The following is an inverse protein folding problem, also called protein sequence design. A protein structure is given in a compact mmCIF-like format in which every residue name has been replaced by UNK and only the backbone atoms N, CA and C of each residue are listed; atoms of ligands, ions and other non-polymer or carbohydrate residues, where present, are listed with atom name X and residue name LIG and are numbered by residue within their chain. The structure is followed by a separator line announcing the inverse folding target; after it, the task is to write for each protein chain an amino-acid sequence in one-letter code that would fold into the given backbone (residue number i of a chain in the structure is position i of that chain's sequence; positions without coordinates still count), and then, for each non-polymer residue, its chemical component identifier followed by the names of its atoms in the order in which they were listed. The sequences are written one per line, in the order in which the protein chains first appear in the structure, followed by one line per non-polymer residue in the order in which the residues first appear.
data_IF_243690342928
#
_entry.id   IF_243690342928
#
_cell.length_a   1.000
_cell.length_b   1.000
_cell.length_c   1.000
_cell.angle_alpha   90.00
_cell.angle_beta   90.00
_cell.angle_gamma   90.00
#
_symmetry.space_group_name_H-M   'P 1'
#
loop_
_entity.id
_entity.type
_entity.pdbx_description
1 polymer ?
#
# COMPACT_ATOMS: atom_id res chain seq x y z
N UNK A 1 9.88 -6.09 -7.30
CA UNK A 1 11.03 -5.72 -6.69
C UNK A 1 11.82 -6.24 -5.17
N UNK A 2 11.84 -7.43 -5.30
CA UNK A 2 12.49 -8.43 -4.89
C UNK A 2 11.55 -8.74 -2.93
N UNK A 3 12.31 -9.45 -1.66
CA UNK A 3 11.54 -9.22 -0.77
C UNK A 3 12.35 -8.98 0.19
N UNK A 4 12.01 -8.41 1.92
CA UNK A 4 13.25 -7.96 3.01
C UNK A 4 12.86 -9.35 3.88
N UNK A 5 13.54 -9.72 4.90
CA UNK A 5 13.41 -10.53 6.19
C UNK A 5 12.74 -10.29 7.33
N UNK A 6 11.72 -11.15 7.19
CA UNK A 6 10.20 -11.10 8.28
C UNK A 6 11.26 -10.36 9.73
N UNK A 7 12.10 -10.88 10.26
CA UNK A 7 13.43 -10.43 11.23
C UNK A 7 14.14 -9.49 11.65
N UNK A 8 13.78 -8.59 10.53
CA UNK A 8 14.51 -7.36 10.60
C UNK A 8 13.87 -6.42 11.44
N UNK A 9 13.16 -6.34 12.33
CA UNK A 9 12.73 -5.73 13.15
C UNK A 9 13.09 -4.04 13.31
N UNK A 10 14.51 -3.84 13.45
CA UNK A 10 14.81 -2.46 13.75
C UNK A 10 15.32 -2.17 11.92
N UNK A 11 15.28 -2.42 11.01
CA UNK A 11 15.23 -2.03 9.89
C UNK A 11 14.28 -0.75 9.60
N UNK A 12 14.99 0.24 8.36
CA UNK A 12 13.90 1.45 8.41
C UNK A 12 14.35 1.51 6.53
N UNK A 13 12.74 2.05 6.47
CA UNK A 13 13.03 2.32 5.04
C UNK A 13 12.48 3.83 4.65
N UNK A 14 13.67 4.25 3.85
CA UNK A 14 13.27 5.68 3.81
C UNK A 14 12.08 6.63 3.68
N UNK A 15 11.59 7.34 4.17
CA UNK A 15 10.39 8.11 4.19
C UNK A 15 10.30 9.19 3.05
N UNK A 16 11.34 10.08 3.65
CA UNK A 16 11.93 11.05 2.12
C UNK A 16 12.68 10.99 1.18
N UNK A 17 11.83 11.29 0.21
CA UNK A 17 13.09 11.08 -0.99
C UNK A 17 11.82 11.64 -2.52
N UNK A 18 12.38 10.97 -3.59
CA UNK A 18 11.85 11.65 -5.05
C UNK A 18 10.79 11.00 -4.85
N UNK A 19 10.47 9.74 -4.68
CA UNK A 19 9.68 9.05 -4.61
C UNK A 19 8.97 8.38 -3.44
N UNK A 20 7.86 8.29 -3.05
CA UNK A 20 7.50 7.38 -2.10
C UNK A 20 8.04 6.05 -1.56
N UNK A 21 8.44 5.37 -0.63
CA UNK A 21 8.60 4.14 -0.37
C UNK A 21 7.30 3.30 -0.87
N UNK A 22 7.70 2.36 -0.39
CA UNK A 22 6.57 1.21 -0.46
C UNK A 22 6.05 0.72 -2.05
N UNK A 23 6.61 1.29 -2.68
CA UNK A 23 6.60 1.48 -4.76
C UNK A 23 7.63 0.61 -5.29
N UNK A 24 8.91 0.35 -5.31
CA UNK A 24 10.17 0.22 -5.37
C UNK A 24 10.76 -0.44 -4.94
N UNK A 25 10.26 -0.39 -3.14
CA UNK A 25 10.93 -0.95 -2.94
C UNK A 25 10.80 -2.62 -2.36
N UNK A 26 11.89 -3.35 -1.98
CA UNK A 26 11.27 -5.09 -1.60
C UNK A 26 10.47 -5.33 -0.87
N UNK A 27 9.35 -6.00 -1.06
CA UNK A 27 8.34 -6.53 -0.06
C UNK A 27 8.53 -7.07 0.94
N UNK A 28 7.93 -6.28 1.81
CA UNK A 28 7.53 -6.78 3.46
C UNK A 28 6.53 -7.96 3.24
N UNK A 29 6.46 -8.87 4.31
CA UNK A 29 6.14 -10.25 4.78
C UNK A 29 4.26 -9.66 4.76
N UNK A 30 4.23 -8.49 5.73
CA UNK A 30 2.69 -7.95 5.90
C UNK A 30 2.21 -6.91 5.45
N UNK A 31 1.07 -6.84 5.00
CA UNK A 31 0.37 -5.35 4.17
C UNK A 31 -0.61 -5.30 4.37
N UNK A 32 -1.50 -4.06 4.95
CA UNK A 32 -2.67 -3.64 4.48
C UNK A 32 -3.11 -2.65 3.22
N UNK A 33 -4.31 -2.61 2.82
CA UNK A 33 -4.95 -2.03 1.97
C UNK A 33 -5.98 -0.90 2.80
N UNK A 34 -6.31 0.62 2.88
CA UNK A 34 -7.16 0.63 3.48
C UNK A 34 -7.26 2.10 2.78
N UNK A 35 -9.17 2.20 2.39
CA UNK A 35 -9.34 2.95 1.85
C UNK A 35 -9.72 4.49 2.37
N UNK A 36 -9.99 5.44 2.74
CA UNK A 36 -10.51 6.34 3.23
C UNK A 36 -11.38 7.54 2.45
N UNK A 37 -12.86 7.91 3.04
CA UNK A 37 -14.03 8.79 2.51
C UNK A 37 -13.23 10.27 3.65
N UNK A 38 -13.04 11.16 3.01
CA UNK A 38 -12.37 12.54 3.57
C UNK A 38 -13.72 12.91 3.83
N UNK A 39 -14.11 13.67 5.54
CA UNK A 39 -14.95 13.73 6.20
C UNK A 39 -15.28 15.50 5.89
N UNK A 40 -14.22 15.90 5.90
CA UNK A 40 -14.51 17.76 5.72
C UNK A 40 -14.14 18.08 3.84
N UNK A 41 -15.05 19.20 3.15
CA UNK A 41 -15.02 19.89 2.09
C UNK A 41 -14.14 20.92 2.14
N UNK A 42 -13.31 21.38 3.32
CA UNK A 42 -12.90 22.35 3.05
C UNK A 42 -11.16 22.34 2.98
N UNK A 43 -10.41 22.91 1.92
CA UNK A 43 -9.13 22.99 1.40
C UNK A 43 -8.37 22.89 2.47
N UNK A 44 -8.77 23.88 3.11
CA UNK A 44 -7.87 24.28 4.60
C UNK A 44 -7.69 22.96 5.50
N UNK A 45 -8.75 22.00 5.60
CA UNK A 45 -8.75 20.63 6.46
C UNK A 45 -8.21 19.71 5.96
N UNK A 46 -8.14 20.09 4.47
CA UNK A 46 -7.44 18.78 3.10
C UNK A 46 -5.92 18.88 2.98
N UNK A 47 -5.41 20.27 3.54
CA UNK A 47 -4.00 20.90 3.92
C UNK A 47 -3.16 20.04 5.45
N UNK A 48 -4.35 20.52 6.17
CA UNK A 48 -4.13 20.22 7.68
C UNK A 48 -4.09 18.75 8.12
N UNK A 49 -4.97 17.80 6.74
CA UNK A 49 -4.62 16.30 6.80
C UNK A 49 -3.20 15.50 6.52
N UNK A 50 -2.79 16.21 5.47
CA UNK A 50 -2.13 15.80 4.69
C UNK A 50 -0.57 16.28 5.63
N UNK A 51 -0.39 17.29 5.67
CA UNK A 51 0.54 17.76 7.21
C UNK A 51 0.84 17.11 7.89
N UNK A 52 -0.71 16.23 8.68
CA UNK A 52 -0.58 15.25 9.96
C UNK A 52 -0.23 13.83 9.42
N UNK A 53 -0.71 13.83 7.97
CA UNK A 53 -0.23 12.16 7.77
C UNK A 53 1.45 11.69 7.26
N UNK A 54 1.83 13.48 6.73
CA UNK A 54 3.79 13.80 6.80
C UNK A 54 4.02 13.36 7.84
N UNK A 55 3.48 14.09 8.80
CA UNK A 55 4.11 14.16 10.45
C UNK A 55 4.56 12.87 11.01
N UNK A 56 2.67 12.03 10.78
CA UNK A 56 2.72 10.69 11.73
C UNK A 56 3.34 9.39 10.92
N UNK A 57 3.49 9.91 9.37
CA UNK A 57 4.16 8.88 9.03
C UNK A 57 5.59 8.90 9.17
N UNK A 58 6.45 9.98 9.02
CA UNK A 58 7.76 9.86 9.33
C UNK A 58 8.22 9.26 10.34
N UNK A 59 7.13 10.06 11.72
CA UNK A 59 7.89 9.04 13.04
C UNK A 59 7.38 7.68 13.12
N UNK A 60 6.10 7.32 12.42
CA UNK A 60 5.72 5.46 12.51
C UNK A 60 7.22 4.93 11.70
N UNK A 61 7.46 5.32 10.39
CA UNK A 61 8.62 4.59 8.97
C UNK A 61 9.77 4.83 10.08
N UNK A 62 9.92 5.40 10.78
CA UNK A 62 12.02 5.52 11.79
C UNK A 62 11.31 5.05 12.97
N UNK A 63 10.42 4.82 13.49
CA UNK A 63 10.38 4.67 15.05
C UNK A 63 10.59 5.48 15.78
N UNK A 64 10.45 4.63 17.23
CA UNK A 64 10.65 5.55 18.49
C UNK A 64 10.53 5.05 20.01
N UNK A 65 10.33 6.30 20.91
CA UNK A 65 9.86 5.65 22.37
C UNK A 65 8.12 5.83 21.85
N UNK A 66 7.66 4.65 22.59
CA UNK A 66 5.75 5.29 22.59
C UNK A 66 5.84 6.25 23.25
N UNK A 67 4.70 7.06 22.72
CA UNK A 67 4.52 8.55 23.74
C UNK A 67 3.74 8.23 25.21
N UNK A 68 4.40 8.77 26.18
CA UNK A 68 4.47 8.61 27.38
C UNK A 68 3.11 9.09 28.07
N UNK A 69 2.63 7.81 28.66
CA UNK A 69 1.04 8.40 29.35
C UNK A 69 1.13 9.44 30.30
N UNK A 70 0.98 11.16 30.21
CA UNK A 70 1.37 11.87 31.54
C UNK A 70 -0.07 11.92 31.90
N UNK A 71 -0.97 11.72 32.16
CA UNK A 71 -2.37 11.91 32.66
C UNK A 71 -3.12 10.75 32.55
N UNK A 72 -3.20 9.76 33.89
CA UNK A 72 -4.02 8.42 33.23
C UNK A 72 -5.54 8.73 33.42
N UNK A 73 -6.03 9.89 33.14
CA UNK A 73 -7.02 10.18 32.85
C UNK A 73 -7.46 10.42 30.98
N UNK A 74 -6.86 10.54 30.77
CA UNK A 74 -6.75 10.80 29.31
C UNK A 74 -6.61 9.33 28.16
N UNK A 75 -6.98 9.55 27.56
CA UNK A 75 -7.00 8.41 26.47
C UNK A 75 -5.51 8.16 26.22
N UNK A 76 -4.35 7.06 26.63
CA UNK A 76 -2.99 6.91 26.17
C UNK A 76 -2.84 7.12 24.48
N UNK A 77 -2.00 8.02 24.53
CA UNK A 77 -1.32 8.71 23.01
C UNK A 77 -1.55 7.83 22.00
N UNK A 78 -0.45 6.41 22.46
CA UNK A 78 0.20 5.59 22.06
C UNK A 78 -1.29 3.93 22.27
N UNK A 79 -1.57 3.15 20.90
CA UNK A 79 -2.15 1.84 21.15
C UNK A 79 -1.59 1.10 22.10
N UNK A 80 -0.24 0.83 22.42
CA UNK A 80 0.28 -0.27 23.39
C UNK A 80 0.62 -0.98 22.97
N UNK A 81 -0.09 -1.85 21.30
CA UNK A 81 0.46 -2.93 20.98
C UNK A 81 1.46 -3.42 20.99
N UNK A 82 2.73 -2.47 20.29
CA UNK A 82 4.30 -2.40 20.23
C UNK A 82 5.14 -2.70 21.12
N UNK A 83 4.31 -2.69 22.86
CA UNK A 83 5.04 -2.37 23.69
C UNK A 83 5.65 -0.67 24.40
N UNK A 84 6.59 -0.27 24.36
CA UNK A 84 7.58 0.99 25.13
C UNK A 84 7.86 1.55 23.97
N UNK A 85 8.50 0.73 22.87
CA UNK A 85 8.91 1.05 22.07
C UNK A 85 8.58 0.68 20.48
N UNK A 86 7.99 1.57 19.19
CA UNK A 86 7.80 1.54 18.24
C UNK A 86 8.93 1.16 17.29
N UNK A 87 9.13 0.09 16.99
CA UNK A 87 9.96 -0.07 16.15
C UNK A 87 9.65 0.07 14.49
N UNK A 88 11.12 0.63 13.62
CA UNK A 88 10.49 0.46 12.36
C UNK A 88 9.89 -0.72 11.28
N UNK A 89 10.42 -1.30 11.76
CA UNK A 89 10.50 -2.67 11.04
C UNK A 89 10.21 -3.02 10.02
N UNK A 90 10.66 -2.20 8.75
CA UNK A 90 10.98 -2.00 7.32
C UNK A 90 9.10 -1.03 7.17
N UNK A 91 8.90 -0.78 8.35
CA UNK A 91 7.16 0.09 7.60
C UNK A 91 7.45 1.21 6.47
N UNK A 92 6.23 1.13 5.44
CA UNK A 92 6.06 1.86 4.22
C UNK A 92 4.97 2.17 4.15
N UNK A 93 4.64 3.61 3.86
CA UNK A 93 3.21 3.73 4.33
C UNK A 93 3.08 5.01 2.73
N UNK A 94 2.72 4.24 1.66
CA UNK A 94 2.31 5.11 0.58
C UNK A 94 0.97 5.36 0.72
N UNK A 95 1.26 6.77 0.52
CA UNK A 95 -0.24 7.63 0.20
C UNK A 95 -1.06 7.93 -1.54
N UNK A 96 -1.94 7.46 -1.49
CA UNK A 96 -2.64 7.33 -2.83
C UNK A 96 -4.03 8.17 -2.86
N UNK A 97 -4.58 9.04 -4.20
CA UNK A 97 -5.51 9.33 -4.01
C UNK A 97 -6.54 9.54 -5.24
N UNK A 98 -7.59 9.01 -4.94
CA UNK A 98 -8.60 8.35 -6.09
C UNK A 98 -9.10 9.85 -5.97
N UNK A 99 -9.88 9.52 -7.76
CA UNK A 99 -10.94 10.53 -8.54
C UNK A 99 -11.74 11.48 -7.58
N UNK A 100 -12.11 10.54 -6.44
CA UNK A 100 -13.44 11.61 -6.50
C UNK A 100 -12.50 12.65 -5.50
N UNK A 101 -11.00 12.63 -5.12
CA UNK A 101 -10.47 13.92 -4.29
C UNK A 101 -10.55 15.13 -5.21
N UNK A 102 -11.05 14.45 -6.39
CA UNK A 102 -10.65 16.30 -7.74
C UNK A 102 -12.02 16.41 -7.49
N UNK A 103 -13.57 16.12 -6.99
CA UNK A 103 -14.53 17.08 -7.31
C UNK A 103 -14.56 18.72 -6.70
N UNK A 104 -15.72 19.13 -6.23
CA UNK A 104 -15.72 19.97 -6.28
C UNK A 104 -15.79 20.67 -4.74
N UNK A 105 -15.30 19.80 -4.03
CA UNK A 105 -14.97 19.79 -2.63
C UNK A 105 -13.93 21.23 -2.22
N UNK A 106 -12.83 20.30 -2.74
CA UNK A 106 -11.37 21.24 -3.01
C UNK A 106 -11.16 21.78 -4.00
N UNK A 107 -12.03 22.59 -4.69
CA UNK A 107 -11.43 23.01 -6.07
C UNK A 107 -10.33 22.63 -6.56
N UNK A 108 -9.80 20.81 -6.93
CA UNK A 108 -9.04 20.38 -7.30
C UNK A 108 -9.06 19.73 -8.74
N UNK A 109 -10.35 19.89 -9.54
CA UNK A 109 -10.65 19.48 -10.49
C UNK A 109 -9.40 20.11 -11.78
N UNK A 110 -8.89 20.98 -11.73
CA UNK A 110 -8.10 21.64 -12.89
C UNK A 110 -6.88 21.01 -12.48
N UNK A 111 -6.64 20.57 -11.48
CA UNK A 111 -5.16 19.74 -11.40
C UNK A 111 -5.48 18.44 -11.28
N UNK A 112 -6.38 17.44 -11.79
CA UNK A 112 -6.66 16.26 -11.61
C UNK A 112 -5.56 15.84 -13.05
N UNK A 113 -4.97 14.24 -12.37
CA UNK A 113 -4.13 13.64 -13.16
C UNK A 113 -4.71 13.08 -14.62
N UNK A 114 -4.58 13.31 -15.84
CA UNK A 114 -5.16 13.05 -16.91
C UNK A 114 -5.76 11.82 -17.21
N UNK A 115 -5.61 10.64 -16.97
CA UNK A 115 -5.76 9.52 -16.92
C UNK A 115 -6.07 8.93 -15.77
N UNK A 116 -6.42 9.54 -14.59
CA UNK A 116 -7.22 9.18 -13.33
C UNK A 116 -8.51 9.54 -13.82
N UNK A 117 -9.30 8.10 -13.02
CA UNK A 117 -11.18 7.65 -13.37
C UNK A 117 -11.13 6.86 -12.46
N UNK A 118 -12.47 6.97 -12.00
CA UNK A 118 -13.25 5.62 -11.58
C UNK A 118 -12.74 4.25 -12.47
N UNK A 119 -12.34 3.20 -11.38
CA UNK A 119 -12.57 1.89 -12.10
C UNK A 119 -14.11 1.51 -12.54
N UNK A 120 -14.06 1.32 -13.12
CA UNK A 120 -15.34 0.81 -13.86
C UNK A 120 -15.43 -0.83 -14.43
N UNK A 121 -16.10 -1.74 -13.81
CA UNK A 121 -16.50 -3.25 -14.37
C UNK A 121 -15.76 -3.47 -16.00
N UNK A 122 -15.14 -4.97 -15.44
CA UNK A 122 -14.59 -5.79 -16.74
C UNK A 122 -15.61 -6.87 -16.90
N UNK A 123 -15.80 -7.59 -17.66
CA UNK A 123 -16.55 -8.74 -17.76
C UNK A 123 -16.83 -9.59 -16.85
N UNK A 124 -16.17 -9.72 -16.42
CA UNK A 124 -15.66 -10.80 -15.12
C UNK A 124 -15.53 -10.06 -13.77
N UNK A 125 -15.94 -8.64 -14.14
CA UNK A 125 -16.35 -8.31 -12.14
C UNK A 125 -17.36 -8.32 -11.88
N UNK A 126 -17.32 -8.77 -9.83
CA UNK A 126 -18.29 -9.22 -9.87
C UNK A 126 -18.17 -7.76 -8.31
N UNK A 127 -18.21 -6.71 -8.50
CA UNK A 127 -17.55 -5.47 -7.71
C UNK A 127 -18.75 -5.59 -6.75
N UNK A 128 -18.39 -5.19 -5.53
CA UNK A 128 -19.11 -4.75 -4.38
C UNK A 128 -18.77 -3.26 -4.13
N UNK A 129 -19.19 -2.59 -4.13
CA UNK A 129 -19.54 -1.17 -3.89
C UNK A 129 -18.76 -0.86 -2.47
N UNK A 130 -18.90 -1.24 -1.67
CA UNK A 130 -18.79 -1.14 -0.10
C UNK A 130 -17.21 -1.41 -0.36
N UNK A 131 -16.51 -1.87 -1.11
CA UNK A 131 -14.88 -2.52 -1.20
C UNK A 131 -14.42 -1.84 -2.18
N UNK A 132 -14.69 -0.72 -3.17
CA UNK A 132 -14.27 -0.02 -3.93
C UNK A 132 -14.12 1.62 -3.62
N UNK A 133 -13.14 2.41 -4.28
CA UNK A 133 -13.07 4.09 -4.62
C UNK A 133 -12.48 4.10 -3.32
N UNK A 134 -12.43 5.27 -2.94
CA UNK A 134 -12.04 6.17 -1.58
C UNK A 134 -11.34 7.66 -2.17
N UNK A 135 -11.51 8.24 -1.28
CA UNK A 135 -10.67 9.74 -1.56
C UNK A 135 -9.62 9.49 -1.18
N UNK A 136 -8.72 8.69 -0.27
CA UNK A 136 -7.50 8.66 -0.30
C UNK A 136 -6.99 6.80 -0.31
N UNK A 137 -6.58 5.99 -0.41
CA UNK A 137 -6.28 4.67 -0.23
C UNK A 137 -4.53 4.92 0.73
N UNK A 138 -3.95 4.47 1.58
CA UNK A 138 -3.07 3.96 2.37
C UNK A 138 -2.71 2.76 1.65
N UNK A 139 -1.57 2.35 1.32
CA UNK A 139 -0.84 1.13 1.37
C UNK A 139 0.02 0.70 2.72
N UNK A 140 -0.10 0.18 3.61
CA UNK A 140 0.66 0.20 4.59
C UNK A 140 1.40 -1.69 4.36
N UNK A 141 2.92 -1.40 4.61
CA UNK A 141 3.66 -2.87 4.40
C UNK A 141 4.69 -2.81 5.68
N UNK A 142 4.97 -3.49 6.19
CA UNK A 142 5.92 -4.04 7.09
C UNK A 142 6.32 -5.88 7.20
N UNK A 143 7.50 -5.45 8.18
CA UNK A 143 8.08 -7.57 8.30
C UNK A 143 6.52 -7.92 8.86
N UNK A 144 6.21 -6.82 10.09
CA UNK A 144 4.97 -8.30 10.66
C UNK A 144 3.71 -7.12 10.87
N UNK A 145 2.54 -7.91 10.95
CA UNK A 145 0.94 -7.57 10.92
C UNK A 145 0.66 -6.78 12.42
N UNK A 146 1.17 -6.56 13.50
CA UNK A 146 1.59 -5.77 14.39
C UNK A 146 1.62 -4.09 14.23
N UNK A 147 2.99 -4.19 13.39
CA UNK A 147 3.08 -2.80 13.18
C UNK A 147 2.51 -2.52 11.95
N UNK A 148 2.04 -2.80 11.10
CA UNK A 148 0.39 -2.62 10.42
C UNK A 148 -0.56 -2.07 10.68
N UNK A 149 -1.19 -2.90 11.98
CA UNK A 149 -2.00 -2.89 12.78
C UNK A 149 -1.70 -1.73 13.66
N UNK A 150 -0.46 -1.42 14.44
CA UNK A 150 -0.16 -0.44 14.76
C UNK A 150 -0.42 1.32 14.15
N UNK A 151 0.14 1.24 13.37
CA UNK A 151 0.28 2.28 12.41
C UNK A 151 -0.90 2.53 11.36
N UNK A 152 -1.91 2.03 11.50
CA UNK A 152 -3.70 2.10 11.27
C UNK A 152 -4.41 2.56 11.98
N UNK A 153 -4.20 2.06 13.31
CA UNK A 153 -4.68 3.05 14.59
C UNK A 153 -4.04 4.23 15.11
N UNK A 154 -2.56 4.30 15.07
CA UNK A 154 -1.90 5.45 15.05
C UNK A 154 -3.08 6.60 14.04
N UNK A 155 -3.14 6.27 12.98
CA UNK A 155 -3.55 6.96 11.98
C UNK A 155 -5.04 8.03 12.39
N UNK A 156 -5.93 6.76 12.38
CA UNK A 156 -7.09 7.00 12.79
C UNK A 156 -7.16 7.39 14.23
N UNK A 157 -6.68 7.55 14.99
CA UNK A 157 -6.78 8.37 16.06
C UNK A 157 -6.39 9.87 15.91
N UNK A 158 -5.39 9.57 15.67
CA UNK A 158 -4.97 11.36 15.11
C UNK A 158 -6.23 12.48 13.50
N UNK A 159 -6.98 11.32 13.41
CA UNK A 159 -7.88 12.07 12.19
C UNK A 159 -9.49 11.44 12.30
N UNK A 160 -9.67 11.38 13.52
CA UNK A 160 -11.37 11.61 13.63
C UNK A 160 -12.23 12.57 13.28
N UNK A 161 -11.71 13.67 12.69
CA UNK A 161 -12.88 14.44 12.52
C UNK A 161 -12.07 14.60 10.69
N UNK A 162 -11.38 13.53 10.25
CA UNK A 162 -11.15 13.95 8.93
C UNK A 162 -10.90 13.07 8.17
N UNK A 163 -10.79 11.82 8.90
CA UNK A 163 -11.14 10.50 7.38
C UNK A 163 -12.01 9.89 8.47
N UNK A 164 -12.95 9.17 7.05
CA UNK A 164 -13.75 7.82 7.59
C UNK A 164 -13.37 6.55 7.10
N UNK A 165 -12.69 5.47 7.70
CA UNK A 165 -12.64 4.18 6.96
C UNK A 165 -13.63 3.30 6.35
N UNK A 166 -13.34 4.04 4.93
CA UNK A 166 -14.20 3.27 3.68
C UNK A 166 -13.90 1.55 3.95
N UNK A 167 -13.15 1.05 3.54
CA UNK A 167 -12.60 -0.57 3.40
C UNK A 167 -11.25 -0.53 3.73
N UNK A 168 -11.23 -1.93 4.27
CA UNK A 168 -10.08 -1.96 4.61
C UNK A 168 -9.82 -4.05 3.95
N UNK A 169 -8.13 -4.20 3.55
CA UNK A 169 -7.86 -5.78 3.54
C UNK A 169 -6.44 -5.33 4.07
N UNK A 170 -5.98 -7.00 4.25
CA UNK A 170 -4.95 -7.43 4.69
C UNK A 170 -4.13 -8.37 4.44
N UNK A 171 -2.76 -8.58 3.98
CA UNK A 171 -2.64 -9.43 2.64
C UNK A 171 -0.96 -9.76 3.58
N UNK A 172 -0.12 -10.83 2.89
CA UNK A 172 0.93 -10.90 2.89
C UNK A 172 1.66 -11.85 1.97
N UNK A 173 2.92 -12.06 1.70
CA UNK A 173 3.60 -12.86 0.96
C UNK A 173 4.20 -14.37 1.63
N UNK A 174 4.19 -15.53 0.66
CA UNK A 174 4.88 -16.45 1.48
C UNK A 174 6.31 -16.38 1.97
N UNK A 175 6.62 -16.93 3.45
CA UNK A 175 7.38 -16.73 4.41
C UNK A 175 8.82 -17.36 3.96
N UNK A 176 8.61 -18.16 3.34
CA UNK A 176 10.00 -18.70 2.30
C UNK A 176 10.56 -17.68 1.62
N UNK A 177 9.72 -17.19 0.96
CA UNK A 177 10.24 -16.34 0.08
C UNK A 177 10.42 -14.63 0.28
N UNK A 178 9.92 -14.40 1.67
CA UNK A 178 10.24 -12.88 2.33
C UNK A 178 11.37 -13.47 2.76
N UNK A 179 11.71 -14.45 3.37
CA UNK A 179 13.02 -15.13 4.15
C UNK A 179 14.45 -14.92 3.30
N UNK A 180 13.60 -14.94 2.12
CA UNK A 180 14.90 -15.68 1.24
C UNK A 180 15.50 -13.99 0.41
N UNK A 181 15.15 -12.90 0.96
CA UNK A 181 15.32 -11.68 0.47
C UNK A 181 15.58 -11.00 -1.11
N UNK A 182 14.64 -12.19 -1.53
CA UNK A 182 14.54 -11.62 -2.98
C UNK A 182 15.42 -12.85 -4.15
N UNK A 183 15.84 -13.62 -3.43
CA UNK A 183 16.61 -14.86 -4.04
C UNK A 183 15.38 -16.05 -4.69
N UNK A 184 14.19 -16.02 -4.25
CA UNK A 184 12.91 -17.01 -4.54
C UNK A 184 11.55 -16.01 -5.02
N UNK A 185 11.37 -16.05 -5.98
CA UNK A 185 9.65 -15.45 -6.25
C UNK A 185 8.48 -15.96 -5.34
N UNK A 186 7.82 -14.75 -4.92
CA UNK A 186 6.54 -15.37 -3.76
C UNK A 186 5.85 -15.97 -4.82
N UNK A 187 4.95 -17.30 -3.86
CA UNK A 187 4.39 -18.32 -4.28
C UNK A 187 2.67 -17.70 -3.86
N UNK A 188 2.03 -17.26 -5.14
CA UNK A 188 0.46 -16.85 -4.33
C UNK A 188 -0.26 -17.93 -4.11
N UNK A 189 -1.54 -17.67 -3.59
CA UNK A 189 -2.26 -18.54 -3.20
C UNK A 189 -3.18 -19.88 -3.89
N UNK A 190 -3.05 -19.69 -5.02
CA UNK A 190 -2.93 -21.25 -6.25
C UNK A 190 -1.60 -21.34 -6.17
N UNK A 191 -0.62 -21.29 -5.71
CA UNK A 191 0.85 -22.17 -5.53
C UNK A 191 1.47 -21.66 -7.14
N UNK A 192 1.44 -20.78 -7.60
CA UNK A 192 2.37 -20.49 -8.53
C UNK A 192 3.13 -19.22 -8.28
N UNK A 193 4.51 -19.40 -8.81
CA UNK A 193 5.11 -18.41 -8.72
C UNK A 193 4.69 -16.94 -9.32
N UNK A 194 4.79 -16.51 -8.83
CA UNK A 194 4.13 -14.35 -9.09
C UNK A 194 5.35 -13.47 -8.64
N UNK A 195 5.08 -12.50 -9.68
CA UNK A 195 6.41 -11.92 -9.75
C UNK A 195 7.53 -12.12 -10.66
N UNK A 196 7.76 -13.12 -11.26
CA UNK A 196 8.97 -13.62 -12.23
C UNK A 196 9.22 -12.66 -13.12
N UNK A 197 8.51 -12.08 -14.25
CA UNK A 197 8.53 -11.43 -15.40
C UNK A 197 8.32 -9.91 -14.79
N UNK A 198 8.30 -9.20 -13.79
CA UNK A 198 8.54 -7.80 -13.28
C UNK A 198 10.05 -7.11 -13.58
N UNK A 199 9.47 -6.11 -14.62
CA UNK A 199 10.65 -5.26 -14.85
C UNK A 199 11.66 -5.05 -13.65
N UNK A 200 12.96 -4.76 -14.33
CA UNK A 200 13.61 -4.68 -12.45
C UNK A 200 13.87 -3.33 -12.43
N UNK A 201 13.60 -3.67 -10.86
CA UNK A 201 13.21 -2.08 -10.32
C UNK A 201 14.17 -1.28 -9.46
N UNK A 202 16.14 -2.10 -9.92
CA UNK A 202 16.93 -1.00 -9.53
C UNK A 202 17.45 -0.30 -10.75
N UNK A 203 16.66 -0.54 -12.37
CA UNK A 203 17.26 0.11 -13.61
C UNK A 203 16.12 1.35 -13.32
N UNK A 204 17.22 2.87 -13.10
CA UNK A 204 16.27 4.05 -13.04
C UNK A 204 15.65 4.29 -14.37
N UNK A 205 16.61 4.45 -15.43
CA UNK A 205 16.15 4.10 -16.67
C UNK A 205 14.96 3.69 -17.01
N UNK A 206 14.57 2.49 -16.80
CA UNK A 206 13.36 1.86 -16.62
C UNK A 206 12.26 2.17 -15.94
N UNK A 207 12.71 2.38 -15.18
CA UNK A 207 11.40 2.84 -13.99
C UNK A 207 11.15 4.12 -14.29
N UNK A 208 11.60 5.18 -14.96
CA UNK A 208 11.40 6.26 -15.53
C UNK A 208 10.74 6.21 -17.01
N UNK A 209 10.81 5.21 -17.50
CA UNK A 209 10.07 4.92 -18.71
C UNK A 209 8.97 4.04 -18.72
N UNK A 210 8.56 3.23 -17.29
CA UNK A 210 7.42 2.46 -17.18
C UNK A 210 6.28 2.74 -16.02
N UNK A 211 7.07 3.85 -14.73
CA UNK A 211 6.37 3.80 -13.82
C UNK A 211 6.21 5.18 -13.24
N UNK A 212 7.49 5.79 -13.43
CA UNK A 212 6.91 7.09 -12.83
C UNK A 212 6.26 8.20 -13.64
N UNK A 213 5.67 9.04 -13.65
CA UNK A 213 5.29 9.69 -14.43
C UNK A 213 6.28 11.25 -14.30
N UNK A 214 6.99 11.72 -15.59
CA UNK A 214 7.78 12.73 -16.26
C UNK A 214 7.48 13.48 -16.78
N UNK A 215 8.37 14.52 -16.92
CA UNK A 215 8.43 15.54 -17.92
C UNK A 215 7.77 15.76 -19.56
N UNK A 216 7.76 14.91 -19.55
CA UNK A 216 7.72 14.63 -21.27
C UNK A 216 6.18 14.38 -21.66
N UNK A 217 5.35 13.89 -20.66
CA UNK A 217 3.93 13.04 -20.33
C UNK A 217 3.19 14.41 -19.95
N UNK A 218 2.35 14.75 -20.91
CA UNK A 218 0.95 15.70 -20.69
C UNK A 218 0.47 15.67 -19.57
N UNK A 219 0.52 15.89 -18.42
CA UNK A 219 0.07 15.75 -17.15
C UNK A 219 0.80 16.69 -15.97
N UNK A 220 0.13 16.92 -15.04
CA UNK A 220 -0.10 17.99 -13.99
C UNK A 220 1.43 18.28 -13.14
N UNK A 221 2.27 19.12 -13.04
CA UNK A 221 3.39 19.29 -12.48
C UNK A 221 3.90 18.62 -11.64
N UNK A 222 2.48 19.14 -10.60
CA UNK A 222 2.38 18.70 -9.26
C UNK A 222 2.70 16.72 -9.47
N UNK A 223 2.35 16.04 -10.23
CA UNK A 223 2.08 14.62 -10.56
C UNK A 223 3.41 14.12 -11.03
N UNK A 224 4.51 15.19 -11.31
CA UNK A 224 5.57 14.37 -12.19
C UNK A 224 6.35 13.85 -10.51
N UNK A 225 7.39 12.59 -10.47
CA UNK A 225 7.36 11.63 -9.78
C UNK A 225 6.31 10.87 -9.31
N UNK A 226 5.13 11.03 -9.30
CA UNK A 226 4.22 10.07 -9.08
C UNK A 226 3.72 8.89 -9.86
N UNK A 227 3.29 7.93 -9.18
CA UNK A 227 3.12 7.28 -10.02
C UNK A 227 1.42 6.89 -10.19
N UNK A 228 0.83 6.11 -11.29
CA UNK A 228 -0.65 5.91 -10.79
C UNK A 228 -0.62 4.56 -9.98
N UNK A 229 -2.00 4.26 -9.45
CA UNK A 229 -1.88 2.76 -8.58
C UNK A 229 -2.97 2.16 -9.40
N UNK A 230 -3.17 0.86 -9.71
CA UNK A 230 -4.42 0.26 -9.72
C UNK A 230 -4.30 -1.01 -8.92
N UNK A 231 -5.52 -1.19 -8.10
CA UNK A 231 -5.77 -2.18 -6.49
C UNK A 231 -6.66 -2.49 -7.55
N UNK A 232 -7.08 -4.49 -7.38
CA UNK A 232 -8.04 -5.59 -7.43
C UNK A 232 -8.11 -6.17 -6.01
N UNK A 233 -9.42 -6.35 -5.94
CA UNK A 233 -9.72 -7.15 -5.00
C UNK A 233 -10.13 -8.59 -5.23
N UNK A 234 -9.41 -9.21 -5.76
CA UNK A 234 -9.54 -10.34 -6.56
C UNK A 234 -9.68 -11.83 -5.63
N UNK A 235 -11.29 -12.34 -5.60
CA UNK A 235 -11.35 -13.52 -4.81
C UNK A 235 -10.78 -14.69 -5.69
N UNK A 236 -10.03 -16.13 -5.40
CA UNK A 236 -9.89 -17.43 -5.58
C UNK A 236 -11.00 -18.18 -5.31
N UNK A 237 -11.26 -19.31 -6.03
CA UNK A 237 -12.17 -19.99 -6.18
C UNK A 237 -10.84 -21.70 -5.59
N UNK A 238 -10.47 -21.54 -4.52
CA UNK A 238 -9.68 -22.43 -4.13
C UNK A 238 -10.31 -23.78 -4.08
N UNK A 239 -11.28 -24.24 -3.88
CA UNK A 239 -11.69 -25.63 -3.64
C UNK A 239 -11.72 -26.30 -5.15
N UNK A 240 -12.21 -25.47 -6.24
CA UNK A 240 -12.53 -25.62 -7.35
C UNK A 240 -11.02 -25.59 -8.60
N UNK A 241 -9.70 -24.86 -7.57
CA UNK A 241 -8.80 -25.01 -8.55
C UNK A 241 -7.51 -26.40 -7.45
N UNK A 242 -8.59 -26.54 -6.67
CA UNK A 242 -7.51 -27.73 -6.04
C UNK A 242 -7.60 -28.95 -6.69
N UNK A 243 -8.82 -29.20 -6.96
CA UNK A 243 -9.74 -30.08 -8.19
C UNK A 243 -9.03 -30.22 -9.47
N UNK A 244 -8.50 -29.10 -10.12
CA UNK A 244 -8.68 -28.77 -11.86
C UNK A 244 -7.36 -29.51 -11.73
N UNK A 245 -7.33 -30.27 -12.72
CA UNK A 245 -6.39 -30.85 -13.39
C UNK A 245 -4.54 -30.00 -13.59
N UNK A 246 -3.71 -30.33 -12.48
CA UNK A 246 -2.19 -29.69 -13.11
C UNK A 246 -1.86 -29.04 -14.70
N UNK A 247 -2.21 -29.93 -15.54
CA UNK A 247 -1.89 -30.07 -16.52
C UNK A 247 -2.97 -28.72 -17.28
N UNK A 248 -4.04 -28.46 -16.82
CA UNK A 248 -4.90 -27.33 -17.05
C UNK A 248 -4.79 -26.21 -16.35
N UNK A 249 -4.11 -26.54 -14.94
CA UNK A 249 -3.85 -25.07 -14.35
C UNK A 249 -2.56 -24.55 -15.46
N UNK A 250 -1.59 -25.40 -15.40
CA UNK A 250 -0.28 -24.72 -16.56
C UNK A 250 -0.59 -24.23 -17.54
N UNK A 251 -1.82 -24.69 -18.67
CA UNK A 251 -2.44 -24.42 -19.23
C UNK A 251 -3.16 -22.64 -19.35
N UNK A 252 -3.19 -22.61 -18.35
CA UNK A 252 -4.06 -21.29 -17.68
C UNK A 252 -3.36 -19.96 -17.55
N UNK A 253 -2.25 -20.76 -16.87
CA UNK A 253 -1.06 -20.04 -16.13
C UNK A 253 0.29 -19.73 -17.69
N UNK A 254 0.41 -20.57 -18.52
CA UNK A 254 1.45 -20.69 -19.26
C UNK A 254 2.72 -21.25 -18.80
N UNK A 255 2.97 -21.40 -17.96
CA UNK A 255 4.37 -21.83 -17.09
C UNK A 255 4.36 -22.80 -16.07
N UNK A 256 5.48 -23.35 -16.29
CA UNK A 256 5.34 -25.04 -15.13
C UNK A 256 5.12 -24.28 -13.93
N UNK A 257 4.49 -24.64 -12.98
CA UNK A 257 3.66 -24.48 -11.69
C UNK A 257 5.12 -24.79 -10.65
N UNK A 258 5.86 -25.93 -10.61
CA UNK A 258 6.78 -25.69 -9.54
C UNK A 258 7.77 -24.98 -10.09
N UNK A 259 8.71 -24.87 -10.97
CA UNK A 259 9.65 -24.41 -11.86
C UNK A 259 9.62 -22.52 -12.23
N UNK A 260 8.01 -22.51 -11.91
CA UNK A 260 7.64 -21.35 -12.84
C UNK A 260 8.80 -20.46 -14.20
N UNK A 261 8.97 -21.97 -14.94
CA UNK A 261 9.65 -21.68 -16.57
C UNK A 261 8.40 -21.27 -17.21
#
# INVERSE_FOLDING_TARGET
PGTVTPQARQQMQPFYGQHQAGITTPQQASMMLVAFDLLSSDRTELVRLFRLLTQRIAFLTTGGPAPVVTNPRLPPMDSGILGATIAPDNLTITVSVGNSLFDERFGLAPHKPKKLQPMTRFPNDSLDASQCHGDLLLQLCANTQDTVIHALRDIIKHTPDLLGVRWRREGFISDHAARSQGQETPINLLGFKDGTANPDTHNPALMNQLLWVTDDQDEPVWARNGSYQAVRLIRFHVEMWDRTPLGEQQTIFGREKLSGA
#
